data_IF_284445502734
#
_entry.id   IF_284445502734
#
_cell.length_a   1.000
_cell.length_b   1.000
_cell.length_c   1.000
_cell.angle_alpha   90.00
_cell.angle_beta   90.00
_cell.angle_gamma   90.00
#
_symmetry.space_group_name_H-M   'P 1'
#
loop_
_entity.id
_entity.type
_entity.pdbx_description
1 polymer ?
#
# COMPACT_ATOMS: atom_id res chain seq x y z
N UNK A 1 -48.61 -33.95 -23.60
CA UNK A 1 -48.41 -32.68 -23.15
C UNK A 1 -47.35 -32.34 -22.24
N UNK A 2 -46.43 -32.09 -22.72
CA UNK A 2 -45.00 -31.93 -21.88
C UNK A 2 -45.00 -30.59 -21.28
N UNK A 3 -45.11 -30.32 -20.27
CA UNK A 3 -45.01 -28.45 -19.61
C UNK A 3 -43.61 -28.23 -19.57
N UNK A 4 -43.47 -27.35 -20.32
CA UNK A 4 -41.63 -26.77 -20.10
C UNK A 4 -41.71 -25.82 -19.02
N UNK A 5 -41.35 -25.68 -18.15
CA UNK A 5 -41.00 -24.98 -17.30
C UNK A 5 -39.85 -23.96 -17.21
N UNK A 6 -39.89 -22.94 -17.74
CA UNK A 6 -39.06 -21.89 -17.91
C UNK A 6 -38.63 -21.44 -16.90
N UNK A 7 -37.05 -21.41 -16.67
CA UNK A 7 -36.75 -21.28 -15.26
C UNK A 7 -36.03 -19.80 -15.74
N UNK A 8 -36.79 -18.57 -15.76
CA UNK A 8 -35.61 -17.44 -15.97
C UNK A 8 -35.00 -17.35 -14.61
N UNK A 9 -33.54 -17.33 -14.83
CA UNK A 9 -32.72 -16.90 -14.41
C UNK A 9 -32.52 -15.23 -14.53
N UNK A 10 -33.13 -14.79 -13.39
CA UNK A 10 -31.97 -13.13 -13.35
C UNK A 10 -31.03 -12.95 -12.81
N UNK A 11 -30.26 -12.94 -14.10
CA UNK A 11 -28.43 -12.38 -14.05
C UNK A 11 -29.11 -11.42 -13.42
N UNK A 12 -29.05 -10.80 -12.16
CA UNK A 12 -28.33 -9.80 -11.56
C UNK A 12 -26.85 -9.28 -11.82
N UNK A 13 -26.65 -9.22 -13.03
CA UNK A 13 -25.50 -8.50 -12.98
C UNK A 13 -25.77 -7.25 -12.29
N UNK A 14 -25.06 -7.17 -11.18
CA UNK A 14 -24.23 -6.38 -10.10
C UNK A 14 -23.12 -5.53 -11.23
N UNK A 15 -23.48 -4.85 -12.13
CA UNK A 15 -22.42 -3.98 -12.59
C UNK A 15 -21.94 -3.58 -11.10
N UNK A 16 -21.05 -3.46 -10.97
CA UNK A 16 -19.65 -2.83 -10.54
C UNK A 16 -19.24 -1.99 -11.45
N UNK A 17 -19.93 -0.81 -11.71
CA UNK A 17 -19.30 0.19 -11.86
C UNK A 17 -17.67 1.02 -10.94
N UNK A 18 -16.35 0.49 -11.82
CA UNK A 18 -15.77 0.80 -11.23
C UNK A 18 -15.81 2.59 -11.04
N UNK A 19 -16.82 3.32 -10.42
CA UNK A 19 -17.10 4.47 -10.24
C UNK A 19 -15.31 4.75 -9.46
N UNK A 20 -15.03 5.99 -10.80
CA UNK A 20 -14.51 6.93 -10.36
C UNK A 20 -14.85 7.81 -9.03
N UNK A 21 -14.26 7.47 -8.03
CA UNK A 21 -14.98 7.97 -6.64
C UNK A 21 -14.62 9.25 -6.87
N UNK A 22 -15.54 9.86 -5.83
CA UNK A 22 -15.62 11.75 -5.92
C UNK A 22 -14.51 11.71 -4.45
N UNK A 23 -13.85 10.88 -4.17
CA UNK A 23 -12.80 10.79 -3.08
C UNK A 23 -11.59 11.22 -3.94
N UNK A 24 -10.99 11.76 -3.85
CA UNK A 24 -9.69 12.02 -4.62
C UNK A 24 -8.39 11.75 -3.92
N UNK A 25 -8.18 12.09 -1.95
CA UNK A 25 -7.76 11.74 -1.28
C UNK A 25 -7.96 11.56 0.35
N UNK A 26 -7.83 10.51 0.51
CA UNK A 26 -6.65 9.50 0.47
C UNK A 26 -7.60 8.30 -0.06
N UNK A 27 -7.07 7.73 -1.37
CA UNK A 27 -7.23 6.87 -2.55
C UNK A 27 -6.68 5.59 -2.43
N UNK A 28 -6.61 4.80 -3.41
CA UNK A 28 -5.84 3.37 -3.65
C UNK A 28 -4.59 3.42 -3.72
N UNK A 29 -3.88 4.50 -4.09
CA UNK A 29 -2.36 4.75 -3.93
C UNK A 29 -2.14 5.56 -3.17
N UNK A 30 -2.78 6.07 -2.21
CA UNK A 30 -2.26 7.14 -1.41
C UNK A 30 -2.84 6.82 -0.17
N UNK A 31 -2.15 6.19 0.96
CA UNK A 31 -2.92 6.04 2.55
C UNK A 31 -2.90 7.34 3.24
N UNK A 32 -3.90 7.66 3.65
CA UNK A 32 -3.65 9.09 4.93
C UNK A 32 -2.84 8.62 6.12
N UNK A 33 -1.64 8.52 6.65
CA UNK A 33 -1.36 7.93 7.98
C UNK A 33 -1.51 9.16 9.12
N UNK A 34 -2.31 9.03 10.06
CA UNK A 34 -2.72 9.97 11.72
C UNK A 34 -2.53 8.95 12.71
N UNK A 35 -2.32 9.87 13.56
CA UNK A 35 -1.74 9.35 15.24
C UNK A 35 -3.13 9.55 15.42
N UNK A 36 -4.05 8.81 16.37
CA UNK A 36 -4.82 8.56 17.57
C UNK A 36 -5.11 10.21 18.35
N UNK A 37 -5.67 10.83 17.80
CA UNK A 37 -6.12 11.96 18.55
C UNK A 37 -5.63 13.19 17.49
N UNK A 38 -5.10 12.95 16.70
CA UNK A 38 -4.21 13.35 15.37
C UNK A 38 -5.73 14.30 14.57
N UNK A 39 -5.28 14.78 13.08
CA UNK A 39 -5.84 15.28 12.16
C UNK A 39 -5.55 14.91 10.96
N UNK A 40 -6.14 15.03 9.46
CA UNK A 40 -5.95 14.12 8.46
C UNK A 40 -6.70 15.07 7.65
N UNK A 41 -6.29 15.42 6.32
CA UNK A 41 -7.35 15.85 5.35
C UNK A 41 -7.95 14.76 4.48
N UNK A 42 -9.39 14.94 3.94
CA UNK A 42 -10.45 14.56 2.94
C UNK A 42 -10.16 15.29 1.85
N UNK A 43 -9.68 15.03 0.51
CA UNK A 43 -10.15 16.06 -0.49
C UNK A 43 -11.41 15.09 -1.40
N UNK A 44 -12.19 15.97 -1.49
CA UNK A 44 -13.27 15.46 -2.14
C UNK A 44 -14.01 16.38 -3.59
N UNK A 45 -14.43 15.54 -3.97
CA UNK A 45 -15.08 16.62 -5.83
C UNK A 45 -16.61 16.18 -5.45
N UNK A 46 -17.32 17.11 -4.35
CA UNK A 46 -18.69 17.32 -4.52
C UNK A 46 -19.34 17.74 -5.48
N UNK A 47 -20.74 17.05 -6.12
CA UNK A 47 -21.11 16.99 -7.39
C UNK A 47 -22.08 18.61 -6.52
N UNK A 48 -22.78 19.57 -7.40
CA UNK A 48 -23.47 20.25 -7.18
C UNK A 48 -24.93 19.99 -6.42
N UNK A 49 -25.04 20.88 -5.47
CA UNK A 49 -25.76 20.46 -4.02
C UNK A 49 -25.84 19.07 -3.31
N UNK A 50 -24.38 18.54 -3.55
CA UNK A 50 -24.16 17.33 -2.45
C UNK A 50 -23.83 18.14 -1.54
N UNK A 51 -23.90 16.94 -0.45
CA UNK A 51 -23.81 17.44 1.23
C UNK A 51 -22.93 16.48 1.32
N UNK A 52 -22.34 16.50 2.29
CA UNK A 52 -21.22 15.74 3.04
C UNK A 52 -21.95 15.81 4.66
N UNK A 53 -22.71 14.50 4.93
CA UNK A 53 -23.20 13.93 5.99
C UNK A 53 -22.54 13.73 6.82
N UNK A 54 -21.95 12.75 7.19
CA UNK A 54 -20.68 12.24 7.84
C UNK A 54 -19.60 11.22 7.46
N UNK A 55 -18.62 11.08 7.99
CA UNK A 55 -17.05 10.26 7.90
C UNK A 55 -16.98 9.04 8.91
N UNK A 56 -17.09 8.16 8.75
CA UNK A 56 -16.59 7.16 9.66
C UNK A 56 -15.53 6.21 9.21
N UNK A 57 -14.39 5.37 10.02
CA UNK A 57 -13.40 4.95 9.90
C UNK A 57 -13.65 3.19 10.14
N UNK A 58 -13.96 2.67 9.13
CA UNK A 58 -14.06 1.31 9.56
C UNK A 58 -13.09 0.00 9.64
N UNK A 59 -13.01 0.00 10.61
CA UNK A 59 -11.54 -1.27 10.52
C UNK A 59 -12.18 -2.25 10.45
N UNK A 60 -11.41 -3.75 10.22
CA UNK A 60 -11.92 -4.97 9.86
C UNK A 60 -12.84 -5.70 11.46
N UNK A 61 -12.47 -4.85 12.47
CA UNK A 61 -13.15 -5.40 14.26
C UNK A 61 -14.03 -4.37 14.30
N UNK A 62 -13.60 -2.90 14.06
CA UNK A 62 -14.42 -1.51 14.96
C UNK A 62 -14.60 -0.77 14.03
N UNK A 63 -15.66 0.00 14.36
CA UNK A 63 -15.88 1.39 13.64
C UNK A 63 -15.72 2.66 14.53
N UNK A 64 -14.87 3.44 14.10
CA UNK A 64 -14.38 4.93 14.52
C UNK A 64 -15.06 6.00 14.18
N UNK A 65 -16.02 6.83 14.76
CA UNK A 65 -16.55 7.47 14.71
C UNK A 65 -15.64 9.40 14.78
N UNK A 66 -15.44 9.87 13.82
CA UNK A 66 -14.47 10.85 13.81
C UNK A 66 -15.78 12.45 13.92
N UNK A 67 -14.35 13.14 14.38
CA UNK A 67 -15.29 14.76 13.72
C UNK A 67 -14.52 15.03 12.53
N UNK A 68 -15.38 16.00 11.71
CA UNK A 68 -15.37 17.10 10.57
C UNK A 68 -15.49 17.85 10.58
N UNK A 69 -15.00 19.08 9.80
CA UNK A 69 -15.04 19.96 9.31
C UNK A 69 -14.68 19.97 7.88
N UNK A 70 -15.38 20.89 7.37
CA UNK A 70 -15.51 21.09 5.81
C UNK A 70 -15.07 22.80 5.23
N UNK A 71 -14.04 22.52 4.31
CA UNK A 71 -13.84 23.87 3.57
C UNK A 71 -14.22 24.06 1.87
N UNK A 72 -15.10 25.02 1.53
CA UNK A 72 -15.47 24.49 -0.24
C UNK A 72 -14.43 25.74 -1.11
N UNK A 73 -14.23 24.89 -1.54
CA UNK A 73 -13.12 25.61 -2.30
C UNK A 73 -12.78 25.10 -4.14
N UNK A 74 -12.21 25.72 -4.62
CA UNK A 74 -11.28 25.02 -6.24
C UNK A 74 -9.65 24.48 -5.81
N UNK A 75 -9.54 23.61 -5.91
CA UNK A 75 -8.13 23.09 -6.27
C UNK A 75 -7.71 22.27 -6.96
N UNK A 76 -6.41 22.61 -7.58
CA UNK A 76 -5.99 21.37 -8.78
C UNK A 76 -5.06 20.64 -8.04
N UNK A 77 -5.57 19.80 -8.38
CA UNK A 77 -4.59 18.48 -7.66
C UNK A 77 -3.36 18.11 -8.42
N UNK A 78 -4.26 17.51 -10.03
CA UNK A 78 -3.18 17.41 -10.76
C UNK A 78 -3.61 18.18 -12.13
N UNK A 79 -1.86 18.79 -12.39
CA UNK A 79 -1.85 20.08 -13.32
C UNK A 79 -1.59 19.45 -14.78
N UNK A 80 -1.71 18.41 -15.03
CA UNK A 80 -1.31 17.87 -16.39
C UNK A 80 -2.93 17.64 -16.84
N UNK A 81 -3.45 17.11 -15.97
CA UNK A 81 -5.28 17.08 -16.27
C UNK A 81 -5.79 17.69 -16.26
N UNK A 82 -5.52 18.78 -15.65
CA UNK A 82 -6.49 20.06 -14.71
C UNK A 82 -7.73 19.81 -14.21
N UNK A 83 -7.23 18.10 -13.11
CA UNK A 83 -8.14 17.80 -12.31
C UNK A 83 -8.10 18.62 -11.08
N UNK A 84 -9.62 18.86 -10.53
CA UNK A 84 -9.36 19.44 -9.67
C UNK A 84 -10.49 19.56 -8.18
N UNK A 85 -10.48 19.26 -7.31
CA UNK A 85 -11.42 19.07 -6.07
C UNK A 85 -12.30 20.14 -5.19
N UNK A 86 -13.39 20.27 -4.95
CA UNK A 86 -14.06 21.01 -4.22
C UNK A 86 -14.59 21.29 -2.83
N UNK A 87 -14.03 20.29 -1.86
CA UNK A 87 -14.08 20.18 -0.93
C UNK A 87 -12.51 19.42 0.11
N UNK A 88 -12.24 20.41 0.63
CA UNK A 88 -11.28 19.97 1.91
C UNK A 88 -12.01 19.62 3.69
N UNK A 89 -11.94 18.77 3.93
CA UNK A 89 -12.54 18.23 4.62
C UNK A 89 -11.15 17.62 5.86
N UNK A 90 -10.83 18.41 7.17
CA UNK A 90 -10.02 18.43 8.08
C UNK A 90 -11.24 16.79 8.98
N UNK A 91 -10.54 15.63 8.94
CA UNK A 91 -10.98 14.58 10.06
C UNK A 91 -10.42 14.62 11.04
N UNK A 92 -10.60 15.01 12.56
CA UNK A 92 -10.26 14.29 13.90
C UNK A 92 -10.45 12.99 14.10
N UNK A 93 -9.50 12.16 14.19
CA UNK A 93 -9.42 10.78 14.68
C UNK A 93 -9.62 10.81 16.35
N UNK A 94 -10.31 10.34 17.19
CA UNK A 94 -10.49 10.32 18.70
C UNK A 94 -8.97 9.35 19.31
N UNK A 95 -8.72 9.96 20.17
CA UNK A 95 -7.20 9.65 20.83
C UNK A 95 -7.17 8.38 21.29
N UNK A 96 -8.38 7.66 21.47
CA UNK A 96 -8.95 6.14 21.64
C UNK A 96 -9.00 5.28 20.69
N UNK A 97 -9.15 5.73 19.35
CA UNK A 97 -8.87 4.92 18.21
C UNK A 97 -8.23 3.98 18.34
N UNK A 98 -8.00 2.57 18.02
CA UNK A 98 -6.97 1.63 18.06
C UNK A 98 -6.05 1.93 16.49
N UNK A 99 -4.61 1.68 16.74
CA UNK A 99 -3.74 1.55 15.50
C UNK A 99 -4.57 0.45 14.97
N UNK A 100 -4.74 0.64 13.45
CA UNK A 100 -4.86 -0.17 12.53
C UNK A 100 -5.24 0.66 10.79
N UNK A 101 -5.42 -0.58 10.18
CA UNK A 101 -6.13 0.08 8.83
C UNK A 101 -7.37 0.37 8.42
N UNK A 102 -7.79 1.38 8.02
CA UNK A 102 -9.39 1.34 7.67
C UNK A 102 -9.78 1.74 6.83
N UNK A 103 -11.17 1.47 6.40
CA UNK A 103 -11.76 2.05 5.14
C UNK A 103 -11.86 3.29 5.27
N UNK A 104 -12.33 4.57 4.50
CA UNK A 104 -12.79 5.77 5.05
C UNK A 104 -14.40 5.85 4.16
N UNK A 105 -15.43 5.75 5.12
CA UNK A 105 -16.43 5.96 4.59
C UNK A 105 -17.29 6.79 4.80
N UNK A 106 -17.53 7.96 3.59
CA UNK A 106 -17.82 8.98 3.60
C UNK A 106 -19.67 8.65 3.62
N UNK A 107 -20.41 9.12 4.11
CA UNK A 107 -21.80 9.02 3.50
C UNK A 107 -22.20 10.47 3.24
N UNK A 108 -22.81 10.57 1.90
CA UNK A 108 -23.23 12.25 1.40
C UNK A 108 -24.68 11.91 0.88
N UNK A 109 -24.82 13.08 0.22
CA UNK A 109 -26.46 12.82 0.45
C UNK A 109 -26.95 12.44 -1.06
N UNK A 110 -25.91 12.14 -1.64
CA UNK A 110 -26.26 11.00 -3.09
C UNK A 110 -25.66 9.06 -2.68
N UNK A 111 -25.20 9.00 -1.70
CA UNK A 111 -25.19 8.19 -0.67
C UNK A 111 -23.76 8.09 -0.68
N UNK A 112 -23.58 6.46 0.17
CA UNK A 112 -22.24 6.19 0.38
C UNK A 112 -20.71 5.87 -0.86
N UNK A 113 -19.83 7.01 -0.34
CA UNK A 113 -18.58 6.76 -0.58
C UNK A 113 -17.23 5.75 0.09
N UNK A 114 -16.59 4.32 -0.48
CA UNK A 114 -15.52 4.40 0.29
C UNK A 114 -14.18 4.21 0.04
N UNK A 115 -12.89 4.87 0.40
CA UNK A 115 -11.93 4.41 -0.05
C UNK A 115 -11.60 3.56 0.89
N UNK A 116 -11.33 2.23 0.48
CA UNK A 116 -10.79 0.63 1.29
C UNK A 116 -9.44 1.41 1.57
N UNK A 117 -9.05 0.65 3.06
CA UNK A 117 -7.69 1.11 3.60
C UNK A 117 -7.50 2.21 3.69
N UNK A 118 -7.91 3.36 3.23
CA UNK A 118 -7.65 4.96 2.93
C UNK A 118 -6.73 5.14 4.27
N UNK A 119 -7.03 4.60 5.51
CA UNK A 119 -6.48 5.47 6.28
C UNK A 119 -5.58 4.56 7.16
N UNK A 120 -4.48 4.95 8.02
CA UNK A 120 -3.56 4.22 8.73
C UNK A 120 -3.73 5.12 10.01
N UNK A 121 -4.30 4.82 11.05
CA UNK A 121 -4.04 5.67 12.53
C UNK A 121 -2.80 4.15 13.14
N UNK A 122 -2.04 5.42 13.42
CA UNK A 122 -1.20 4.81 14.47
C UNK A 122 -1.26 5.31 15.51
N UNK A 123 -0.52 4.50 16.77
CA UNK A 123 -0.18 5.08 18.62
C UNK A 123 0.75 6.27 18.56
N UNK A 124 1.69 6.10 18.00
CA UNK A 124 2.81 6.91 17.93
C UNK A 124 3.77 6.18 16.45
N UNK A 125 4.72 7.17 16.02
CA UNK A 125 5.92 6.89 14.82
C UNK A 125 6.52 5.75 16.02
N UNK A 126 7.19 4.74 14.92
CA UNK A 126 8.20 3.69 15.58
C UNK A 126 9.53 4.24 15.77
N UNK A 127 10.14 3.97 17.11
CA UNK A 127 11.81 4.10 16.62
C UNK A 127 12.75 3.72 15.06
N UNK A 128 12.07 2.46 15.02
CA UNK A 128 12.32 1.83 14.14
C UNK A 128 11.53 0.93 13.07
N UNK A 129 10.64 1.12 11.83
CA UNK A 129 9.77 0.60 10.93
C UNK A 129 10.24 -0.17 9.86
N UNK A 130 10.38 -0.79 9.35
CA UNK A 130 9.84 -1.59 7.88
C UNK A 130 9.48 -0.63 6.95
N UNK A 131 9.73 -0.65 5.67
CA UNK A 131 9.32 -0.39 4.44
C UNK A 131 9.46 -1.00 3.38
N UNK A 132 8.59 -1.85 2.76
CA UNK A 132 8.73 -2.74 1.94
C UNK A 132 8.17 -2.16 0.66
N UNK A 133 9.06 -3.32 -0.33
CA UNK A 133 9.09 -2.08 -1.54
C UNK A 133 9.13 -3.60 -2.63
N UNK A 134 8.01 -3.34 -4.19
CA UNK A 134 8.41 -3.90 -5.15
C UNK A 134 7.91 -3.50 -6.31
N UNK A 135 7.80 -3.81 -7.26
CA UNK A 135 7.34 -3.40 -8.83
C UNK A 135 7.13 -4.18 -9.71
N UNK A 136 6.55 -3.86 -10.69
CA UNK A 136 6.19 -4.84 -12.29
C UNK A 136 5.76 -5.76 -11.46
N UNK A 137 4.19 -6.05 -10.93
CA UNK A 137 4.45 -7.34 -10.89
C UNK A 137 3.00 -8.21 -12.01
N UNK A 138 2.77 -6.83 -13.23
CA UNK A 138 2.31 -7.40 -13.78
C UNK A 138 0.53 -8.03 -13.70
N UNK A 139 0.02 -7.83 -13.06
CA UNK A 139 -1.10 -8.85 -12.48
C UNK A 139 -2.09 -8.93 -13.97
N UNK A 140 -2.22 -10.05 -14.38
CA UNK A 140 -3.59 -10.17 -15.22
C UNK A 140 -2.90 -10.32 -16.92
N UNK A 141 -1.50 -10.06 -17.14
CA UNK A 141 -1.08 -10.36 -18.17
C UNK A 141 -0.86 -11.78 -19.24
N UNK A 142 -1.01 -11.61 -19.95
CA UNK A 142 -1.85 -12.93 -21.13
C UNK A 142 0.00 -13.81 -20.96
N UNK A 143 -0.21 -14.54 -21.30
CA UNK A 143 0.89 -15.45 -21.09
C UNK A 143 1.47 -16.26 -19.87
N UNK A 144 1.22 -15.27 -18.43
CA UNK A 144 1.72 -15.46 -17.60
C UNK A 144 0.53 -16.24 -16.30
N UNK A 145 1.23 -17.29 -15.70
CA UNK A 145 -0.08 -17.62 -14.19
C UNK A 145 -0.75 -17.06 -13.34
N UNK A 146 -1.50 -16.38 -14.01
CA UNK A 146 -2.32 -15.83 -12.92
C UNK A 146 -2.66 -16.00 -11.80
N UNK A 147 -3.16 -16.99 -11.46
CA UNK A 147 -3.30 -17.77 -9.89
C UNK A 147 -1.95 -17.89 -9.24
N UNK A 148 -0.97 -18.16 -10.04
CA UNK A 148 0.25 -17.70 -9.04
C UNK A 148 0.86 -16.55 -8.95
N UNK A 149 0.57 -15.28 -9.57
CA UNK A 149 0.75 -13.72 -9.50
C UNK A 149 -0.11 -13.35 -8.39
N UNK A 150 -1.33 -14.19 -8.21
CA UNK A 150 -2.18 -13.75 -7.40
C UNK A 150 -1.87 -14.02 -5.89
N UNK A 151 -1.40 -15.16 -5.51
CA UNK A 151 -0.62 -16.10 -4.53
C UNK A 151 0.25 -15.48 -3.90
N UNK A 152 1.08 -14.97 -5.03
CA UNK A 152 2.69 -14.21 -4.69
C UNK A 152 1.90 -12.66 -4.03
N UNK A 153 1.30 -11.85 -4.30
CA UNK A 153 0.38 -10.67 -3.93
C UNK A 153 0.24 -10.84 -2.94
N UNK A 154 -0.70 -12.04 -2.42
CA UNK A 154 -1.47 -12.33 -0.99
C UNK A 154 -0.59 -12.64 0.07
N UNK A 155 0.73 -13.59 -0.39
CA UNK A 155 2.15 -13.25 0.61
C UNK A 155 2.60 -12.30 0.62
N UNK A 156 2.61 -11.84 -0.35
CA UNK A 156 3.52 -10.14 0.16
C UNK A 156 2.48 -9.24 1.11
N UNK A 157 0.91 -9.33 0.69
CA UNK A 157 0.59 -8.68 1.82
C UNK A 157 0.50 -9.29 3.66
N UNK A 158 0.49 -10.92 3.50
CA UNK A 158 0.74 -11.45 4.72
C UNK A 158 2.09 -11.47 5.33
N UNK A 159 3.29 -11.09 4.41
CA UNK A 159 4.61 -10.94 4.55
C UNK A 159 4.65 -9.29 5.37
N UNK A 160 3.99 -8.96 4.85
CA UNK A 160 4.01 -6.95 5.66
C UNK A 160 3.17 -6.91 6.94
N UNK A 161 1.78 -7.88 6.78
CA UNK A 161 1.13 -8.22 8.14
C UNK A 161 2.39 -8.73 9.26
N UNK A 162 2.73 -9.97 8.63
CA UNK A 162 3.71 -10.32 10.27
C UNK A 162 4.90 -9.64 10.47
N UNK A 163 5.32 -8.97 9.63
CA UNK A 163 6.64 -8.21 9.59
C UNK A 163 6.50 -6.80 9.94
N UNK A 164 5.11 -6.14 10.63
CA UNK A 164 4.48 -5.17 10.68
C UNK A 164 4.92 -4.08 9.88
N UNK A 165 5.04 -4.35 8.88
CA UNK A 165 5.35 -3.53 8.16
C UNK A 165 4.43 -1.48 8.61
N UNK A 166 5.25 -0.54 8.06
CA UNK A 166 4.57 0.47 8.22
C UNK A 166 4.37 1.14 7.20
N UNK A 167 5.15 0.68 6.27
CA UNK A 167 4.47 0.99 4.61
C UNK A 167 5.36 0.51 3.67
N UNK A 168 4.02 0.19 2.82
CA UNK A 168 4.43 -0.20 1.51
C UNK A 168 4.31 0.47 0.42
N UNK A 169 5.31 0.65 -0.46
CA UNK A 169 5.91 1.38 -1.90
C UNK A 169 5.89 0.52 -3.02
N UNK A 170 5.28 0.78 -3.64
CA UNK A 170 4.72 -0.17 -5.32
C UNK A 170 5.33 0.53 -6.27
N UNK A 171 5.87 1.00 -6.81
CA UNK A 171 7.02 1.46 -8.22
C UNK A 171 6.63 1.13 -9.39
N UNK A 172 5.28 1.32 -9.31
CA UNK A 172 4.70 0.89 -10.66
C UNK A 172 4.40 -0.80 -11.41
N UNK A 173 4.01 -0.81 -12.79
CA UNK A 173 3.37 -1.58 -13.64
C UNK A 173 2.90 -3.15 -12.59
N UNK A 174 1.93 -2.20 -11.65
CA UNK A 174 1.39 -3.99 -10.88
C UNK A 174 0.29 -4.88 -11.54
N UNK A 175 0.06 -3.58 -12.33
CA UNK A 175 -1.14 -4.37 -13.53
C UNK A 175 -1.02 -4.38 -14.81
N UNK A 176 -1.25 -5.10 -15.72
CA UNK A 176 -1.05 -5.30 -17.00
C UNK A 176 -2.59 -4.71 -17.41
N UNK A 177 -3.05 -3.76 -18.38
CA UNK A 177 -3.38 -3.68 -19.27
C UNK A 177 -4.79 -3.56 -18.50
N UNK A 178 -4.63 -2.40 -17.52
CA UNK A 178 -5.55 -2.09 -16.85
C UNK A 178 -6.96 -1.26 -17.50
N UNK A 179 -6.32 -0.46 -18.36
CA UNK A 179 -7.50 0.74 -19.38
C UNK A 179 -8.61 -0.43 -19.56
N UNK A 180 -8.31 -1.23 -20.27
CA UNK A 180 -9.21 -2.53 -21.04
C UNK A 180 -9.95 -3.50 -19.81
N UNK A 181 -9.36 -3.31 -18.75
CA UNK A 181 -10.10 -4.41 -17.67
C UNK A 181 -9.87 -3.39 -16.71
N UNK A 182 -10.77 -2.71 -16.12
CA UNK A 182 -10.77 -1.66 -14.42
C UNK A 182 -11.15 -2.51 -13.71
N UNK A 183 -12.21 -3.83 -13.76
CA UNK A 183 -12.59 -4.90 -12.65
C UNK A 183 -11.26 -5.19 -11.92
N UNK A 184 -10.39 -5.34 -12.35
CA UNK A 184 -8.65 -5.82 -12.41
C UNK A 184 -8.30 -5.40 -10.75
N UNK A 185 -8.38 -3.78 -11.19
CA UNK A 185 -7.90 -3.33 -10.37
C UNK A 185 -9.10 -3.22 -8.93
N UNK A 186 -10.37 -3.60 -8.80
CA UNK A 186 -11.10 -3.94 -7.74
C UNK A 186 -10.57 -4.93 -7.04
N UNK A 187 -10.15 -6.23 -8.04
CA UNK A 187 -9.49 -7.84 -6.94
C UNK A 187 -8.24 -7.22 -6.77
N UNK A 188 -7.31 -6.05 -7.36
CA UNK A 188 -6.19 -6.09 -6.66
C UNK A 188 -6.30 -5.14 -5.66
N UNK A 189 -6.95 -4.27 -5.37
CA UNK A 189 -6.92 -3.07 -3.88
C UNK A 189 -7.96 -3.77 -3.24
N UNK A 190 -9.34 -4.44 -3.71
CA UNK A 190 -10.21 -4.82 -2.88
C UNK A 190 -10.71 -6.08 -2.46
N UNK A 191 -10.15 -6.92 -3.15
CA UNK A 191 -9.97 -8.64 -3.16
C UNK A 191 -11.23 -8.99 -4.13
N UNK A 192 -11.05 -9.86 -4.41
CA UNK A 192 -12.36 -11.15 -5.00
C UNK A 192 -12.15 -12.33 -4.68
N UNK A 193 -13.29 -12.63 -3.80
CA UNK A 193 -13.81 -13.91 -3.63
C UNK A 193 -13.90 -15.33 -4.32
N UNK A 194 -14.46 -14.89 -5.31
CA UNK A 194 -14.30 -15.62 -6.63
C UNK A 194 -12.75 -15.86 -7.24
N UNK A 195 -11.52 -15.19 -7.49
CA UNK A 195 -10.82 -15.08 -7.38
C UNK A 195 -9.99 -15.50 -6.39
N UNK A 196 -10.64 -15.74 -5.10
CA UNK A 196 -9.76 -16.14 -3.88
C UNK A 196 -8.63 -15.18 -3.22
N UNK A 197 -8.64 -14.05 -4.02
CA UNK A 197 -7.88 -13.41 -3.70
C UNK A 197 -7.81 -11.77 -2.38
N UNK A 198 -6.90 -11.76 -1.39
CA UNK A 198 -6.70 -10.78 -1.16
C UNK A 198 -6.58 -9.21 -1.53
N UNK A 199 -6.99 -8.31 -1.14
CA UNK A 199 -6.71 -6.96 -1.53
C UNK A 199 -5.86 -6.35 -0.89
N UNK A 200 -5.08 -5.44 -1.65
CA UNK A 200 -4.25 -4.49 -0.91
C UNK A 200 -4.35 -3.65 0.30
N UNK A 201 -5.95 -3.47 0.50
CA UNK A 201 -6.26 -3.08 1.59
C UNK A 201 -6.26 -3.76 2.61
N UNK A 202 -6.10 -5.00 2.95
CA UNK A 202 -5.78 -6.01 4.07
C UNK A 202 -4.66 -5.70 4.29
N UNK A 203 -3.81 -5.21 3.50
CA UNK A 203 -2.12 -4.45 4.35
C UNK A 203 -2.28 -4.00 5.54
N UNK A 204 -1.98 -4.11 6.55
CA UNK A 204 -1.94 -3.56 7.85
C UNK A 204 -1.30 -2.30 7.97
N UNK A 205 0.22 -2.23 6.48
CA UNK A 205 0.89 -1.12 6.31
C UNK A 205 0.28 -0.14 5.70
N UNK A 206 0.31 1.41 5.40
CA UNK A 206 0.04 2.23 4.51
C UNK A 206 0.58 2.09 3.03
N UNK A 207 -0.08 1.82 1.52
CA UNK A 207 0.40 1.34 0.61
C UNK A 207 0.25 3.02 0.53
N UNK A 208 0.97 3.31 -0.75
CA UNK A 208 1.65 4.15 -1.67
C UNK A 208 1.93 3.58 -2.70
N UNK A 209 1.21 3.90 -4.18
CA UNK A 209 1.32 2.99 -5.34
C UNK A 209 1.68 4.62 -6.38
N UNK A 210 3.15 4.10 -7.11
CA UNK A 210 3.58 4.92 -8.18
C UNK A 210 3.41 4.14 -9.34
N UNK A 211 2.65 5.73 -10.64
CA UNK A 211 2.61 5.33 -11.96
C UNK A 211 3.68 4.71 -12.06
N UNK A 212 3.33 3.31 -12.88
CA UNK A 212 3.82 2.91 -14.01
C UNK A 212 3.34 3.06 -15.40
N UNK A 213 4.03 2.50 -16.55
CA UNK A 213 3.65 2.77 -17.84
C UNK A 213 2.37 1.99 -18.35
N UNK A 214 2.22 0.74 -17.94
CA UNK A 214 1.33 0.28 -17.48
C UNK A 214 0.15 0.19 -16.85
N UNK A 215 -0.22 1.44 -15.84
CA UNK A 215 -0.91 1.62 -15.07
C UNK A 215 -1.99 2.31 -16.49
N UNK A 216 -1.17 3.18 -17.17
CA UNK A 216 -2.26 4.27 -18.16
C UNK A 216 -2.03 3.82 -19.63
N UNK A 217 -1.70 2.34 -19.64
CA UNK A 217 -1.61 2.34 -21.30
C UNK A 217 -2.92 1.43 -21.69
N UNK A 218 -3.29 1.39 -22.91
CA UNK A 218 -4.34 1.21 -23.82
C UNK A 218 -3.89 -0.53 -24.34
N UNK A 219 -3.59 -1.32 -23.52
CA UNK A 219 -3.28 -2.58 -23.97
C UNK A 219 -1.80 -3.08 -24.46
N UNK A 220 -2.09 -3.85 -25.46
CA UNK A 220 -0.10 -4.20 -25.80
C UNK A 220 0.27 -3.12 -26.55
N UNK A 221 -0.42 -1.90 -26.77
CA UNK A 221 0.41 -1.07 -27.46
C UNK A 221 0.68 0.12 -26.30
N UNK A 222 2.04 0.19 -26.50
CA UNK A 222 2.97 1.00 -25.60
C UNK A 222 2.48 2.79 -26.40
N UNK A 223 1.96 2.76 -27.06
CA UNK A 223 1.99 4.42 -28.27
C UNK A 223 0.90 4.92 -27.85
N UNK A 224 -0.32 4.43 -27.20
CA UNK A 224 -1.88 4.62 -27.61
C UNK A 224 -2.13 5.58 -25.74
N UNK A 225 -1.87 6.92 -26.18
CA UNK A 225 -2.55 7.39 -24.76
C UNK A 225 -1.90 8.84 -24.84
N UNK A 226 -2.07 10.30 -24.66
CA UNK A 226 -1.59 11.57 -24.80
C UNK A 226 -1.46 11.19 -22.79
N UNK A 227 -0.66 11.89 -22.79
CA UNK A 227 -0.27 12.12 -21.29
C UNK A 227 -1.17 12.56 -20.47
N UNK A 228 -2.09 13.41 -21.13
CA UNK A 228 -3.61 13.55 -20.41
C UNK A 228 -4.61 12.41 -20.18
N UNK A 229 -4.49 11.60 -21.21
CA UNK A 229 -5.67 10.51 -21.04
C UNK A 229 -4.86 9.77 -19.97
N UNK A 230 -3.86 9.49 -19.71
CA UNK A 230 -3.01 8.42 -18.97
C UNK A 230 -3.17 9.01 -17.72
N UNK A 231 -3.22 10.32 -17.27
CA UNK A 231 -3.70 10.83 -16.05
C UNK A 231 -4.67 11.22 -15.41
N UNK A 232 -5.80 11.18 -15.93
CA UNK A 232 -7.05 11.47 -16.45
C UNK A 232 -7.52 10.22 -15.75
N UNK A 233 -7.01 8.63 -16.74
CA UNK A 233 -7.27 7.20 -16.09
C UNK A 233 -6.90 6.95 -15.01
N UNK A 234 -5.40 7.18 -14.47
CA UNK A 234 -5.13 6.91 -13.58
C UNK A 234 -5.64 7.87 -11.89
N UNK A 235 -5.93 8.98 -12.41
CA UNK A 235 -6.84 9.80 -11.50
C UNK A 235 -8.04 9.32 -11.03
N UNK A 236 -8.77 8.41 -11.38
CA UNK A 236 -9.96 8.03 -11.64
C UNK A 236 -10.43 6.98 -11.03
N UNK A 237 -9.03 6.04 -11.42
CA UNK A 237 -9.16 4.54 -10.70
C UNK A 237 -7.74 4.68 -9.54
N UNK A 238 -6.78 4.75 -9.65
CA UNK A 238 -5.63 5.06 -8.73
C UNK A 238 -5.56 6.08 -7.80
N UNK A 239 -6.22 7.22 -7.97
CA UNK A 239 -5.61 8.65 -7.03
C UNK A 239 -4.71 9.34 -7.79
N UNK A 240 -3.87 9.88 -7.00
CA UNK A 240 -2.72 11.32 -6.96
C UNK A 240 -1.51 10.18 -7.64
N UNK A 241 -1.43 10.91 -8.65
CA UNK A 241 -0.27 10.32 -9.64
C UNK A 241 1.23 10.53 -8.56
N UNK A 242 1.30 11.75 -7.92
CA UNK A 242 2.37 12.14 -7.38
C UNK A 242 1.98 12.53 -5.59
N UNK A 243 2.22 12.28 -4.89
CA UNK A 243 2.29 12.46 -3.44
C UNK A 243 3.43 12.94 -2.47
N UNK A 244 2.98 13.82 -1.48
CA UNK A 244 4.53 13.88 -0.17
C UNK A 244 3.55 13.67 0.77
N UNK A 245 4.36 12.90 1.35
CA UNK A 245 3.83 12.40 2.73
C UNK A 245 4.79 12.62 4.13
N UNK A 246 4.75 12.23 5.33
CA UNK A 246 5.69 12.39 6.06
C UNK A 246 5.33 10.96 7.22
N UNK A 247 6.46 10.23 7.72
CA UNK A 247 6.18 9.75 8.72
C UNK A 247 7.49 9.99 10.12
N UNK A 248 7.33 10.29 11.07
CA UNK A 248 7.48 10.73 11.80
C UNK A 248 8.81 11.55 11.06
N UNK A 249 10.07 11.14 11.60
CA UNK A 249 10.86 11.73 10.78
C UNK A 249 11.67 11.80 9.16
N UNK A 250 10.83 10.63 8.72
CA UNK A 250 11.30 10.57 7.29
C UNK A 250 9.89 11.17 6.37
N UNK A 251 10.91 11.68 5.27
CA UNK A 251 9.99 12.39 4.21
C UNK A 251 9.72 12.02 3.01
N UNK A 252 8.66 11.20 2.34
CA UNK A 252 8.17 10.47 1.27
C UNK A 252 7.89 11.46 0.39
N UNK A 253 8.50 10.95 -0.89
CA UNK A 253 7.99 11.85 -2.29
C UNK A 253 7.94 10.33 -3.78
N UNK A 254 6.17 10.39 -3.60
CA UNK A 254 6.10 9.57 -4.96
C UNK A 254 6.12 10.53 -5.88
N UNK A 255 6.59 10.14 -7.15
CA UNK A 255 6.93 11.20 -8.02
C UNK A 255 6.49 10.29 -9.75
N UNK A 256 5.72 11.19 -10.52
CA UNK A 256 5.06 10.04 -11.86
C UNK A 256 6.38 10.50 -12.35
N UNK A 257 7.06 9.35 -13.05
CA UNK A 257 7.99 9.52 -14.20
C UNK A 257 7.96 8.92 -15.42
N UNK A 258 6.51 8.24 -15.22
CA UNK A 258 6.54 6.89 -16.10
C UNK A 258 5.57 7.46 -17.89
N UNK A 259 4.84 9.06 -18.09
CA UNK A 259 4.42 9.34 -18.63
C UNK A 259 5.11 10.92 -19.39
N UNK A 260 4.63 10.98 -20.28
CA UNK A 260 4.72 12.47 -20.66
C UNK A 260 6.11 12.73 -20.88
N UNK A 261 7.15 12.49 -20.50
CA UNK A 261 8.63 12.89 -21.00
C UNK A 261 9.34 11.92 -21.80
N UNK A 262 9.74 12.34 -22.76
CA UNK A 262 10.93 11.39 -23.54
C UNK A 262 12.19 10.65 -22.79
N UNK A 263 12.79 10.17 -23.03
CA UNK A 263 14.09 9.74 -22.38
C UNK A 263 15.16 10.71 -22.45
N UNK A 264 14.95 11.93 -23.89
CA UNK A 264 15.66 12.59 -23.31
C UNK A 264 15.28 14.18 -22.63
N UNK A 265 14.28 14.02 -21.59
CA UNK A 265 13.95 14.92 -20.99
C UNK A 265 14.18 14.53 -19.66
N UNK A 266 14.78 13.51 -19.20
CA UNK A 266 15.65 13.18 -17.92
C UNK A 266 14.36 13.09 -17.09
N UNK A 267 13.30 12.76 -16.98
CA UNK A 267 12.01 12.70 -16.09
C UNK A 267 11.14 13.16 -15.31
N UNK A 268 11.14 13.66 -14.44
CA UNK A 268 10.08 13.85 -13.58
C UNK A 268 9.03 15.58 -14.23
N UNK A 269 8.16 15.36 -14.26
CA UNK A 269 7.57 16.71 -14.55
C UNK A 269 7.89 17.63 -13.59
N UNK A 270 8.38 19.07 -14.27
CA UNK A 270 8.86 20.25 -13.68
C UNK A 270 7.75 20.37 -12.66
N UNK A 271 6.56 20.74 -12.74
CA UNK A 271 5.84 20.94 -11.76
C UNK A 271 5.53 19.71 -10.14
N UNK A 272 6.00 18.48 -10.29
CA UNK A 272 5.94 17.70 -9.42
C UNK A 272 7.39 17.81 -8.70
N UNK A 273 8.46 18.26 -9.30
CA UNK A 273 9.29 18.96 -8.69
C UNK A 273 9.63 20.03 -7.31
N UNK A 274 8.46 21.18 -8.37
CA UNK A 274 8.21 22.23 -7.48
C UNK A 274 7.23 21.81 -6.24
N UNK A 275 6.48 21.44 -6.49
CA UNK A 275 5.55 20.53 -5.43
C UNK A 275 6.39 19.87 -4.34
N UNK A 276 7.15 19.22 -5.19
CA UNK A 276 7.92 18.25 -4.16
C UNK A 276 8.54 19.35 -3.15
N UNK A 277 9.66 20.33 -3.87
CA UNK A 277 10.62 21.25 -3.07
C UNK A 277 9.30 21.91 -2.30
N UNK A 278 8.48 22.81 -2.90
CA UNK A 278 7.62 23.53 -1.96
C UNK A 278 7.45 22.85 -0.54
N UNK A 279 6.36 21.72 -0.89
CA UNK A 279 6.04 20.58 0.71
C UNK A 279 7.22 20.74 1.41
N UNK A 280 8.83 19.54 1.00
CA UNK A 280 9.77 20.04 2.01
C UNK A 280 10.18 21.22 2.62
N UNK A 281 9.95 22.59 1.67
CA UNK A 281 10.49 24.00 2.73
C UNK A 281 9.50 24.07 3.32
N UNK A 282 7.74 24.02 3.38
CA UNK A 282 6.94 23.80 3.89
C UNK A 282 6.22 22.70 5.16
N UNK A 283 5.63 21.80 4.72
CA UNK A 283 4.69 20.80 5.92
C UNK A 283 5.66 20.04 6.20
N UNK A 284 6.92 19.43 5.04
CA UNK A 284 7.80 18.12 4.99
C UNK A 284 8.83 18.28 5.68
N UNK A 285 9.05 20.15 6.28
CA UNK A 285 10.41 20.38 6.74
C UNK A 285 10.36 19.63 8.36
N UNK A 286 11.96 20.12 8.29
CA UNK A 286 12.33 19.39 9.55
C UNK A 286 12.68 17.94 9.33
N UNK A 287 12.60 17.07 8.27
CA UNK A 287 13.50 15.77 8.05
C UNK A 287 14.65 15.01 8.10
N UNK A 288 15.07 14.12 8.57
CA UNK A 288 16.19 13.62 8.42
C UNK A 288 16.36 12.55 7.59
N UNK A 289 15.16 11.97 7.03
CA UNK A 289 15.35 10.47 6.11
C UNK A 289 14.41 11.02 5.06
N UNK A 290 15.09 10.76 4.03
CA UNK A 290 14.33 11.64 2.55
C UNK A 290 14.15 10.44 1.48
N UNK A 291 13.38 9.91 1.10
CA UNK A 291 12.78 8.89 -0.01
C UNK A 291 12.06 9.28 -0.83
N UNK A 292 12.50 8.79 -1.92
CA UNK A 292 12.05 9.34 -3.48
C UNK A 292 11.35 7.80 -4.05
N UNK A 293 10.32 7.58 -4.56
CA UNK A 293 9.59 6.50 -5.57
C UNK A 293 9.45 7.13 -6.97
N UNK A 294 9.76 6.21 -7.99
CA UNK A 294 9.49 6.86 -9.27
C UNK A 294 9.48 5.26 -10.23
N UNK A 295 8.72 5.33 -10.93
CA UNK A 295 8.67 3.45 -12.14
C UNK A 295 10.12 3.31 -12.13
N UNK A 296 10.00 4.52 -13.63
CA UNK A 296 11.14 4.35 -14.63
C UNK A 296 12.40 4.68 -13.70
N UNK A 297 13.48 4.17 -13.07
CA UNK A 297 14.95 4.36 -12.52
C UNK A 297 15.68 5.44 -13.50
N UNK A 298 15.57 5.31 -14.76
CA UNK A 298 16.44 6.54 -15.63
C UNK A 298 15.90 7.62 -15.88
N UNK A 299 14.77 7.74 -15.44
CA UNK A 299 14.12 9.03 -15.33
C UNK A 299 14.09 10.31 -14.53
N UNK A 300 14.36 9.68 -12.67
CA UNK A 300 14.85 10.55 -11.63
C UNK A 300 15.80 11.58 -11.93
N UNK A 301 16.60 11.28 -12.72
CA UNK A 301 17.57 11.92 -12.42
C UNK A 301 17.60 13.51 -12.49
N UNK A 302 16.48 14.33 -13.00
CA UNK A 302 16.57 15.65 -13.00
C UNK A 302 16.49 16.13 -11.17
N UNK A 303 15.68 15.44 -10.93
CA UNK A 303 15.29 15.02 -9.68
C UNK A 303 15.84 15.21 -8.63
N UNK A 304 16.80 13.98 -8.92
CA UNK A 304 18.23 13.64 -7.78
C UNK A 304 19.25 14.44 -7.75
N UNK A 305 18.77 15.26 -9.16
CA UNK A 305 20.33 16.00 -9.00
C UNK A 305 19.68 17.49 -8.63
N UNK A 306 18.59 18.02 -8.53
CA UNK A 306 18.14 19.38 -8.13
C UNK A 306 17.49 19.32 -6.82
N UNK A 307 17.71 17.93 -6.18
CA UNK A 307 17.16 18.14 -5.17
C UNK A 307 18.21 16.70 -3.86
N UNK A 308 18.66 18.14 -2.92
CA UNK A 308 19.76 17.29 -1.80
C UNK A 308 19.27 17.67 -0.66
N UNK A 309 19.41 16.34 0.31
CA UNK A 309 19.53 15.34 0.54
C UNK A 309 18.40 14.73 0.45
N UNK A 310 18.99 13.35 -0.47
CA UNK A 310 18.39 11.70 -0.47
C UNK A 310 18.36 10.98 0.54
N UNK A 311 18.09 10.55 0.89
CA UNK A 311 18.59 9.45 1.25
C UNK A 311 18.43 7.43 0.73
N UNK A 312 17.49 7.73 0.41
CA UNK A 312 16.77 6.30 -0.39
C UNK A 312 16.35 6.61 -1.60
N UNK A 313 16.55 6.44 -2.78
CA UNK A 313 15.91 6.43 -3.94
C UNK A 313 14.97 4.58 -4.36
N UNK A 314 13.52 4.87 -4.89
CA UNK A 314 12.99 3.50 -5.20
C UNK A 314 12.58 3.68 -6.68
N UNK A 315 12.82 2.66 -6.96
CA UNK A 315 12.42 2.58 -8.78
C UNK A 315 11.83 0.85 -9.47
N UNK A 316 11.34 1.36 -9.87
CA UNK A 316 10.90 -0.36 -10.92
C UNK A 316 11.41 -0.46 -12.13
N UNK A 317 10.64 -0.81 -13.33
CA UNK A 317 11.01 -0.65 -14.60
C UNK A 317 12.13 -1.93 -15.72
N UNK A 318 12.66 -2.22 -14.76
CA UNK A 318 13.99 -3.20 -15.32
C UNK A 318 13.95 -4.85 -15.46
N UNK A 319 12.49 -5.22 -14.51
CA UNK A 319 12.07 -6.29 -14.44
C UNK A 319 13.21 -7.07 -13.40
N UNK A 320 14.01 -7.07 -13.56
CA UNK A 320 15.71 -7.76 -13.14
C UNK A 320 16.64 -6.88 -12.72
N UNK A 321 17.73 -7.21 -11.61
CA UNK A 321 18.85 -6.16 -11.08
C UNK A 321 19.82 -7.32 -11.80
N UNK A 322 20.53 -6.54 -12.35
CA UNK A 322 21.99 -7.66 -13.02
C UNK A 322 22.57 -8.05 -11.86
N UNK A 323 23.32 -9.33 -11.77
CA UNK A 323 23.90 -9.71 -10.76
C UNK A 323 25.18 -8.35 -10.25
N UNK A 324 25.78 -8.23 -11.75
CA UNK A 324 26.70 -7.47 -11.41
C UNK A 324 26.75 -5.67 -10.91
N UNK A 325 25.61 -5.22 -10.56
CA UNK A 325 25.42 -4.19 -10.76
C UNK A 325 23.83 -3.23 -10.20
N UNK A 326 23.16 -4.11 -9.42
CA UNK A 326 21.98 -3.33 -9.03
C UNK A 326 21.62 -2.09 -8.84
N UNK A 327 22.38 -1.15 -9.31
CA UNK A 327 22.57 -0.30 -9.08
C UNK A 327 23.07 0.94 -9.61
N UNK A 328 22.21 2.21 -10.42
CA UNK A 328 22.61 2.88 -11.35
C UNK A 328 23.37 4.02 -10.52
N UNK A 329 24.55 4.56 -10.26
CA UNK A 329 25.04 5.42 -9.61
C UNK A 329 24.62 6.25 -10.55
N UNK A 330 24.13 7.77 -10.10
CA UNK A 330 23.38 8.90 -11.12
C UNK A 330 25.07 9.62 -11.10
N UNK A 331 24.71 10.17 -11.83
CA UNK A 331 26.48 10.85 -12.45
C UNK A 331 26.49 12.30 -11.53
N UNK A 332 27.38 13.07 -11.11
CA UNK A 332 27.01 13.77 -9.72
C UNK A 332 26.56 13.38 -8.39
N UNK A 333 26.50 12.58 -8.03
CA UNK A 333 25.52 12.16 -6.91
C UNK A 333 26.14 10.71 -5.91
N UNK A 334 25.99 11.02 -4.70
CA UNK A 334 26.39 9.45 -3.94
C UNK A 334 25.31 8.57 -3.88
N UNK A 335 23.90 8.91 -4.93
CA UNK A 335 22.68 8.24 -4.17
C UNK A 335 22.71 6.86 -5.04
N UNK A 336 21.75 6.05 -4.87
CA UNK A 336 22.29 4.53 -5.43
C UNK A 336 20.31 4.46 -5.31
N UNK A 337 19.88 4.46 -6.84
CA UNK A 337 18.73 4.03 -6.58
C UNK A 337 18.10 2.43 -6.91
N UNK A 338 17.54 1.91 -5.89
CA UNK A 338 17.05 0.70 -5.38
C UNK A 338 16.06 0.34 -6.51
N UNK A 339 16.33 -1.02 -7.34
CA UNK A 339 15.74 -1.38 -8.39
C UNK A 339 14.78 -2.58 -7.75
N UNK A 340 13.65 -2.66 -7.47
CA UNK A 340 13.22 -3.93 -7.50
C UNK A 340 13.39 -5.34 -8.57
N UNK A 341 13.54 -6.09 -8.42
CA UNK A 341 13.06 -7.35 -9.03
C UNK A 341 11.75 -7.42 -9.25
N UNK A 342 11.10 -7.82 -10.53
CA UNK A 342 9.70 -7.96 -10.84
C UNK A 342 9.45 -9.05 -10.02
N UNK A 343 7.87 -8.97 -9.18
CA UNK A 343 7.37 -9.75 -8.95
C UNK A 343 6.92 -11.36 -10.06
N UNK A 344 6.37 -10.55 -11.06
CA UNK A 344 5.65 -11.54 -12.36
C UNK A 344 7.33 -12.15 -12.55
N UNK A 345 8.40 -11.92 -12.61
CA UNK A 345 9.23 -12.78 -13.38
C UNK A 345 10.09 -13.60 -12.13
N UNK A 346 10.53 -12.64 -11.13
CA UNK A 346 11.70 -13.35 -10.24
C UNK A 346 11.08 -13.50 -8.89
N UNK A 347 9.88 -13.40 -8.45
CA UNK A 347 9.05 -13.52 -6.91
C UNK A 347 9.77 -12.81 -6.05
N UNK A 348 10.83 -11.78 -5.90
CA UNK A 348 10.71 -10.80 -5.49
C UNK A 348 10.85 -9.58 -4.55
N UNK A 349 11.01 -9.35 -3.49
CA UNK A 349 10.71 -7.92 -3.26
C UNK A 349 12.29 -7.23 -2.19
N UNK A 350 11.98 -6.09 -1.83
CA UNK A 350 12.62 -5.47 -0.62
C UNK A 350 12.33 -4.89 0.22
N UNK A 351 13.34 -5.19 1.63
CA UNK A 351 12.88 -4.41 3.09
C UNK A 351 13.77 -3.83 3.39
N UNK A 352 13.39 -1.96 3.60
CA UNK A 352 14.46 -1.49 4.66
C UNK A 352 14.07 -0.96 5.85
N UNK A 353 14.86 -1.47 6.94
CA UNK A 353 14.63 -0.91 8.08
C UNK A 353 14.96 0.19 8.40
N UNK A 354 14.14 1.05 8.94
CA UNK A 354 14.45 2.78 8.90
C UNK A 354 14.78 3.27 10.43
N UNK A 355 15.77 3.72 11.13
CA UNK A 355 16.14 3.95 11.54
C UNK A 355 15.51 5.63 12.04
N UNK A 356 14.19 5.93 12.95
CA UNK A 356 13.30 7.01 12.30
C UNK A 356 14.23 8.04 13.42
N UNK A 357 14.80 8.33 14.29
CA UNK A 357 15.97 9.24 15.16
C UNK A 357 17.21 9.72 13.99
N UNK A 358 17.82 8.48 13.59
CA UNK A 358 18.97 8.44 12.84
C UNK A 358 19.07 9.15 10.94
N UNK A 359 17.47 9.10 10.73
CA UNK A 359 17.93 9.16 9.16
C UNK A 359 18.12 8.27 8.16
N UNK A 360 18.35 6.70 8.64
CA UNK A 360 19.07 5.98 8.40
C UNK A 360 18.56 4.59 8.05
N UNK A 361 18.69 3.64 7.11
CA UNK A 361 18.16 2.50 6.96
C UNK A 361 19.59 1.22 6.72
N UNK A 362 18.50 0.24 6.62
CA UNK A 362 19.46 -1.09 6.67
C UNK A 362 18.70 -2.12 6.03
N UNK A 363 19.48 -2.93 4.87
CA UNK A 363 18.97 -3.90 4.38
C UNK A 363 19.02 -4.85 6.05
N UNK A 364 17.90 -6.07 5.97
CA UNK A 364 17.76 -6.95 6.76
C UNK A 364 18.70 -7.50 7.02
N UNK A 365 19.40 -8.21 6.34
CA UNK A 365 20.88 -8.68 6.72
C UNK A 365 21.57 -8.00 7.10
N UNK A 366 21.37 -6.50 8.24
CA UNK A 366 22.68 -5.77 8.48
C UNK A 366 23.14 -4.71 7.54
N UNK A 367 23.67 -5.16 6.31
CA UNK A 367 24.01 -4.17 5.48
C UNK A 367 23.45 -3.27 4.67
N UNK A 368 24.13 -2.47 4.45
CA UNK A 368 23.89 -1.22 3.24
C UNK A 368 24.12 -2.12 1.94
N UNK A 369 25.04 -3.25 1.80
CA UNK A 369 24.76 -3.71 0.89
C UNK A 369 23.96 -4.17 -0.41
N UNK A 370 24.40 -3.94 -1.71
CA UNK A 370 23.52 -3.83 -2.78
C UNK A 370 22.84 -4.67 -2.99
N UNK A 371 22.66 -6.22 -2.78
CA UNK A 371 22.80 -7.07 -3.56
C UNK A 371 21.21 -7.93 -2.61
N UNK A 372 20.80 -7.16 -1.56
CA UNK A 372 19.74 -8.41 -1.21
C UNK A 372 18.43 -8.61 -1.51
N UNK A 373 18.12 -8.87 -2.32
CA UNK A 373 16.85 -8.77 -2.89
C UNK A 373 15.97 -10.39 -2.61
N UNK A 374 14.56 -9.80 -1.94
CA UNK A 374 14.66 -11.04 -1.06
C UNK A 374 13.36 -12.09 -1.72
N UNK A 375 13.24 -13.02 -1.44
CA UNK A 375 12.70 -14.33 -2.54
C UNK A 375 11.09 -13.86 -1.74
N UNK A 376 10.09 -13.94 -2.48
CA UNK A 376 9.15 -14.22 -1.78
C UNK A 376 8.34 -15.74 -0.77
N UNK A 377 8.96 -16.57 -1.60
CA UNK A 377 8.67 -18.25 -1.35
C UNK A 377 9.82 -18.92 -1.74
N UNK A 378 9.44 -20.02 -2.22
CA UNK A 378 10.61 -21.18 -3.32
C UNK A 378 10.71 -20.41 -4.33
N UNK A 379 11.31 -20.80 -5.22
CA UNK A 379 11.95 -20.33 -6.90
C UNK A 379 10.86 -21.72 -7.57
N UNK A 380 9.99 -22.31 -6.92
CA UNK A 380 8.68 -22.87 -7.35
C UNK A 380 7.93 -22.00 -8.43
N UNK A 381 7.58 -22.62 -9.89
CA UNK A 381 6.44 -21.78 -10.58
C UNK A 381 5.22 -22.78 -10.96
N UNK A 382 5.24 -23.53 -9.91
CA UNK A 382 4.05 -24.62 -10.07
C UNK A 382 2.96 -23.98 -8.68
N UNK A 383 2.49 -25.31 -9.22
CA UNK A 383 1.18 -25.42 -7.56
C UNK A 383 2.23 -25.57 -6.14
N UNK A 384 3.23 -26.10 -6.15
CA UNK A 384 3.61 -26.33 -4.61
C UNK A 384 4.59 -25.14 -4.42
N UNK A 385 4.27 -23.98 -5.04
CA UNK A 385 4.79 -22.49 -4.45
C UNK A 385 4.60 -22.10 -3.10
N UNK A 386 5.31 -22.03 -2.14
CA UNK A 386 4.82 -21.72 -0.73
C UNK A 386 5.94 -20.29 -0.37
N UNK A 387 5.05 -19.84 0.53
CA UNK A 387 5.83 -18.10 1.22
C UNK A 387 6.90 -18.84 1.84
N UNK A 388 8.05 -17.84 1.99
CA UNK A 388 9.22 -17.72 2.84
C UNK A 388 8.90 -17.71 4.38
N UNK A 389 7.53 -17.00 4.86
CA UNK A 389 7.36 -16.14 5.93
C UNK A 389 5.65 -16.44 5.88
N UNK A 390 5.42 -17.30 7.36
CA UNK A 390 4.05 -18.10 7.18
C UNK A 390 3.85 -17.78 8.38
N UNK A 391 2.08 -17.68 8.89
CA UNK A 391 1.63 -17.59 10.62
C UNK A 391 0.27 -18.33 9.68
N UNK A 392 0.30 -19.63 10.78
CA UNK A 392 -0.69 -20.36 10.90
C UNK A 392 -1.59 -20.56 12.51
N UNK A 393 -2.49 -20.69 12.23
CA UNK A 393 -3.31 -20.77 14.17
C UNK A 393 -3.81 -22.59 14.16
N UNK A 394 -2.90 -22.87 15.20
CA UNK A 394 -3.77 -24.40 15.51
C UNK A 394 -5.53 -24.52 15.79
N UNK A 395 -6.30 -22.96 16.07
CA UNK A 395 -7.83 -23.17 15.75
C UNK A 395 -8.19 -22.21 14.81
N UNK A 396 -9.35 -22.05 14.25
CA UNK A 396 -9.29 -21.13 13.41
C UNK A 396 -9.91 -19.19 14.79
N UNK A 397 -9.01 -18.18 13.59
CA UNK A 397 -8.85 -17.05 14.42
C UNK A 397 -10.02 -16.21 14.68
N UNK A 398 -10.78 -16.64 14.50
CA UNK A 398 -12.50 -16.47 14.65
C UNK A 398 -13.46 -15.40 15.66
N UNK A 399 -12.62 -15.64 16.30
CA UNK A 399 -13.36 -15.11 17.73
C UNK A 399 -14.63 -15.76 18.45
N UNK A 400 -14.11 -17.26 18.17
CA UNK A 400 -14.51 -18.53 18.54
C UNK A 400 -14.15 -19.19 20.01
N UNK A 401 -12.98 -19.28 19.59
CA UNK A 401 -12.51 -19.24 21.05
C UNK A 401 -11.48 -18.97 21.69
N UNK A 402 -11.45 -19.28 23.09
CA UNK A 402 -10.68 -18.29 23.70
C UNK A 402 -9.37 -18.87 24.73
N UNK A 403 -8.74 -19.85 23.57
CA UNK A 403 -7.07 -20.26 23.51
C UNK A 403 -7.01 -20.60 22.18
N UNK A 404 -5.87 -20.06 21.66
CA UNK A 404 -4.98 -20.30 20.56
C UNK A 404 -3.20 -20.29 20.14
N UNK A 405 -3.12 -21.05 19.11
CA UNK A 405 -1.25 -21.22 19.04
C UNK A 405 -1.35 -20.58 17.52
N UNK A 406 -0.37 -19.55 17.70
CA UNK A 406 0.07 -19.06 16.16
C UNK A 406 1.46 -19.65 16.27
N UNK A 407 1.98 -20.05 15.55
CA UNK A 407 2.98 -20.85 14.61
C UNK A 407 3.48 -19.35 13.24
N UNK A 408 4.60 -19.19 13.62
CA UNK A 408 5.35 -18.19 12.39
C UNK A 408 6.68 -18.75 11.77
N UNK A 409 6.90 -19.47 10.58
CA UNK A 409 7.49 -20.11 9.83
C UNK A 409 8.28 -19.31 9.88
N UNK A 410 9.90 -18.45 9.49
CA UNK A 410 10.69 -17.65 9.10
C UNK A 410 11.57 -18.71 8.27
N UNK A 411 11.25 -18.59 7.05
CA UNK A 411 12.66 -19.17 6.01
C UNK A 411 13.68 -18.48 5.71
N UNK A 412 13.21 -16.89 5.52
CA UNK A 412 14.35 -16.25 5.28
C UNK A 412 15.84 -16.46 6.23
N UNK A 413 17.11 -15.98 5.60
CA UNK A 413 17.86 -16.09 6.10
C UNK A 413 18.55 -14.61 7.09
N UNK A 414 17.82 -13.94 7.46
CA UNK A 414 17.88 -13.15 8.68
C UNK A 414 16.76 -13.04 9.61
N UNK A 415 16.58 -12.58 10.49
CA UNK A 415 16.24 -11.84 11.84
C UNK A 415 14.98 -10.96 11.40
N UNK A 416 13.70 -11.07 12.15
CA UNK A 416 12.55 -10.55 12.19
C UNK A 416 12.45 -9.41 13.52
N UNK A 417 12.70 -8.27 14.18
CA UNK A 417 12.30 -7.51 15.16
C UNK A 417 10.74 -7.03 15.13
N UNK A 418 10.37 -7.53 15.87
CA UNK A 418 8.62 -6.80 16.03
C UNK A 418 7.85 -7.63 15.34
N UNK A 419 8.04 -8.97 14.57
CA UNK A 419 7.17 -9.21 14.24
C UNK A 419 5.87 -9.51 14.64
N UNK A 420 4.45 -9.26 14.43
CA UNK A 420 2.99 -9.17 14.51
C UNK A 420 2.58 -10.54 14.70
N UNK A 421 1.72 -10.77 15.64
CA UNK A 421 0.92 -11.77 15.40
C UNK A 421 -0.45 -10.68 16.01
N UNK A 422 -1.53 -11.15 15.27
CA UNK A 422 -3.49 -10.70 15.91
C UNK A 422 -3.87 -12.10 16.20
N UNK A 423 -4.25 -11.89 17.62
CA UNK A 423 -5.69 -12.77 18.09
C UNK A 423 -6.86 -12.20 17.97
N UNK A 424 -7.71 -13.12 17.60
CA UNK A 424 -9.24 -12.48 17.55
C UNK A 424 -9.90 -13.50 18.33
N UNK A 425 -10.08 -12.96 19.54
CA UNK A 425 -10.76 -13.57 20.77
C UNK A 425 -12.38 -13.07 21.51
N UNK A 426 -12.89 -14.27 21.74
CA UNK A 426 -13.77 -13.38 23.07
C UNK A 426 -13.97 -12.85 23.64
N UNK A 427 -15.05 -11.86 23.95
CA UNK A 427 -15.06 -10.93 24.55
C UNK A 427 -15.29 -11.05 26.05
N UNK A 428 -14.94 -10.00 27.06
CA UNK A 428 -15.56 -10.45 28.16
C UNK A 428 -14.17 -11.06 29.27
N UNK A 429 -13.18 -11.52 28.48
CA UNK A 429 -12.45 -12.21 29.45
C UNK A 429 -10.89 -11.53 28.96
N UNK A 430 -10.20 -11.89 30.35
CA UNK A 430 -8.54 -11.41 30.47
C UNK A 430 -7.36 -12.30 29.80
N UNK A 431 -6.70 -11.97 28.76
CA UNK A 431 -6.12 -12.70 28.35
C UNK A 431 -4.47 -12.81 28.71
N UNK A 432 -3.89 -13.67 28.47
CA UNK A 432 -2.37 -13.81 28.63
C UNK A 432 -1.40 -14.59 27.99
N UNK A 433 -0.52 -13.83 27.23
CA UNK A 433 0.11 -14.54 26.08
C UNK A 433 1.81 -15.05 26.30
N UNK A 434 1.85 -16.10 25.94
CA UNK A 434 3.06 -16.61 26.24
C UNK A 434 3.79 -16.46 24.80
N UNK A 435 5.19 -16.38 24.67
CA UNK A 435 6.38 -16.41 23.16
C UNK A 435 5.98 -15.03 22.47
N UNK A 436 5.69 -14.47 23.00
CA UNK A 436 5.55 -12.35 22.84
C UNK A 436 5.25 -11.65 23.53
N UNK A 437 5.21 -10.04 23.10
CA UNK A 437 4.63 -8.93 23.94
C UNK A 437 3.47 -8.39 23.55
N UNK A 438 2.21 -8.32 24.52
CA UNK A 438 0.90 -7.83 24.01
C UNK A 438 1.30 -6.03 23.32
N UNK A 439 1.06 -5.64 22.69
CA UNK A 439 1.60 -4.04 21.81
C UNK A 439 0.01 -3.73 21.34
N UNK A 440 -0.73 -4.26 21.49
CA UNK A 440 -2.35 -3.51 22.15
C UNK A 440 -2.86 -4.57 21.65
N UNK A 441 -3.90 -4.42 22.54
CA UNK A 441 -5.86 -4.86 22.85
C UNK A 441 -6.80 -3.88 22.70
N UNK A 442 -8.05 -4.30 22.37
CA UNK A 442 -8.93 -3.47 22.29
C UNK A 442 -10.08 -4.42 22.15
N UNK A 443 -11.31 -3.78 22.69
CA UNK A 443 -12.86 -3.96 22.27
C UNK A 443 -13.29 -3.70 20.70
N UNK A 444 -13.32 -4.78 20.18
CA UNK A 444 -13.97 -4.20 18.56
C UNK A 444 -15.19 -4.63 18.56
N UNK A 445 -15.96 -4.39 17.75
CA UNK A 445 -17.69 -4.18 17.80
C UNK A 445 -18.20 -5.77 18.27
N UNK A 446 -17.74 -7.11 17.97
CA UNK A 446 -17.71 -8.69 18.09
C UNK A 446 -16.94 -8.82 19.27
N UNK A 447 -15.91 -8.79 18.78
CA UNK A 447 -14.36 -9.61 19.77
C UNK A 447 -13.54 -8.71 20.17
N UNK A 448 -12.91 -9.51 21.04
CA UNK A 448 -11.73 -8.72 21.29
C UNK A 448 -10.31 -9.20 20.71
N UNK A 449 -9.56 -8.16 20.47
CA UNK A 449 -7.81 -7.91 19.38
C UNK A 449 -7.23 -7.55 20.31
N UNK A 450 -6.23 -8.40 20.34
CA UNK A 450 -5.10 -8.68 21.01
C UNK A 450 -3.77 -8.43 19.88
N UNK A 451 -3.20 -7.25 20.00
CA UNK A 451 -2.16 -7.73 19.16
C UNK A 451 -0.52 -8.13 19.97
N UNK A 452 0.03 -8.70 19.50
CA UNK A 452 1.51 -9.84 20.14
C UNK A 452 2.97 -9.42 19.29
N UNK A 453 3.56 -8.76 19.64
CA UNK A 453 5.01 -8.53 19.09
C UNK A 453 6.48 -9.69 19.55
N UNK A 454 6.65 -9.92 18.50
CA UNK A 454 7.54 -11.54 18.53
C UNK A 454 8.74 -10.76 17.84
N UNK A 455 10.27 -11.96 18.18
CA UNK A 455 11.29 -11.50 17.35
C UNK A 455 11.15 -13.33 17.18
N UNK A 456 11.83 -12.76 15.42
CA UNK A 456 11.89 -14.39 14.78
C UNK A 456 13.55 -14.27 14.35
N UNK A 457 13.97 -15.36 14.79
CA UNK A 457 15.45 -15.76 13.94
C UNK A 457 15.27 -15.90 13.13
N UNK A 458 16.38 -15.91 12.37
CA UNK A 458 16.92 -16.63 10.83
C UNK A 458 16.23 -18.10 10.83
N UNK A 459 16.06 -18.52 9.68
CA UNK A 459 15.14 -20.08 9.41
C UNK A 459 15.03 -20.43 10.69
N UNK A 460 13.58 -20.16 11.29
CA UNK A 460 13.74 -20.49 12.61
C UNK A 460 12.17 -20.51 12.54
N UNK A 461 11.30 -21.26 13.07
CA UNK A 461 9.91 -20.97 13.90
C UNK A 461 9.41 -20.46 15.34
N UNK A 462 8.59 -19.31 15.93
CA UNK A 462 8.06 -19.41 16.86
C UNK A 462 6.99 -19.41 17.43
N UNK A 463 6.24 -20.03 18.17
CA UNK A 463 5.45 -20.09 18.73
C UNK A 463 4.90 -19.34 19.93
N UNK A 464 3.50 -18.23 19.47
CA UNK A 464 2.88 -17.87 20.24
C UNK A 464 1.56 -18.27 20.65
N UNK A 465 1.35 -18.39 22.28
CA UNK A 465 0.22 -18.50 22.97
C UNK A 465 -0.78 -17.56 23.42
N UNK A 466 -2.07 -17.73 23.23
CA UNK A 466 -3.26 -16.90 24.02
C UNK A 466 -3.71 -17.91 24.63
N UNK A 467 -4.30 -17.13 26.00
CA UNK A 467 -5.17 -18.17 26.67
C UNK A 467 -5.93 -17.60 27.43
N UNK A 468 -6.84 -17.52 28.09
CA UNK A 468 -7.79 -17.18 29.19
C UNK A 468 -7.06 -17.09 30.49
#
# INVERSE_FOLDING_TARGET
MKRILLFSILLLSICFSAIAGNIVYPWRSTTAIVKSGQTFEVWFNASTGQTINSIKLKGPYNTVNVTMSTVNGNWTYDPLSGNTYNRKITVTVPSTAPADRYDLVLNTSSGVETSYGGVKVIKDYKSDYYIMHWSDSHFFQHGYDTDLLLKRKDAMIDIANIIDAEIIIETGDNMYNVRNHPEREVAYFIGDSALGTKGMAKANAATFLVAGDHEGLNGNDFTKGTVQENADFFNDYWGLQSHSFKYGNGRFMDLNNAWGLSATNNGVHQYEVDNAKAWLAGAGSGGNFFLTAGHCYNRMHKFINDYQPLSLVLAGDKHHVASSNPWEIFPGGPKIAYISNSIREHFQFNIYKVNNAKGTFTLPSGTTAMASVINIGNQDTTSTWVPNLTLTFASENSGKVSSNTATIVNKFDFAITGAKVRFVVPKGNTYKVTGGAITQEFNGTTYHIVDVATNLNANSSSTIKISK
#
